data_IF_204949048049
#
_entry.id   IF_204949048049
#
_cell.length_a   1.000
_cell.length_b   1.000
_cell.length_c   1.000
_cell.angle_alpha   90.00
_cell.angle_beta   90.00
_cell.angle_gamma   90.00
#
_symmetry.space_group_name_H-M   'P 1'
#
loop_
_entity.id
_entity.type
_entity.pdbx_description
1 polymer ?
#
# COMPACT_ATOMS: atom_id res chain seq x y z
N UNK A 1 24.25 10.72 -5.75
CA UNK A 1 23.38 10.34 -6.37
C UNK A 1 22.46 8.73 -6.28
N UNK A 2 21.58 8.66 -5.31
CA UNK A 2 21.41 7.32 -5.55
C UNK A 2 20.41 6.98 -6.27
N UNK A 3 21.19 6.01 -6.98
CA UNK A 3 20.56 4.93 -7.95
C UNK A 3 20.73 3.83 -7.19
N UNK A 4 20.13 3.34 -6.38
CA UNK A 4 19.91 2.35 -5.37
C UNK A 4 20.48 1.20 -6.07
N UNK A 5 21.66 0.20 -5.79
CA UNK A 5 21.91 -0.74 -6.27
C UNK A 5 21.03 -1.72 -5.33
N UNK A 6 20.87 -3.07 -6.07
CA UNK A 6 20.23 -4.93 -5.12
C UNK A 6 20.77 -4.62 -4.09
N UNK A 7 22.28 -4.50 -3.42
CA UNK A 7 22.98 -4.52 -1.78
C UNK A 7 21.93 -3.60 -1.17
N UNK A 8 22.42 -2.13 -2.03
CA UNK A 8 21.19 -1.15 -1.34
C UNK A 8 20.11 -1.26 -0.67
N UNK A 9 19.23 -1.63 -1.47
CA UNK A 9 17.77 -1.99 -1.58
C UNK A 9 17.20 -3.07 -0.41
N UNK A 10 18.11 -3.98 -0.45
CA UNK A 10 18.44 -5.19 0.46
C UNK A 10 18.69 -4.44 1.47
N UNK A 11 19.56 -3.94 1.83
CA UNK A 11 20.18 -3.26 3.26
C UNK A 11 18.78 -2.64 3.91
N UNK A 12 18.34 -2.00 3.03
CA UNK A 12 16.82 -0.68 3.81
C UNK A 12 16.12 -2.02 4.25
N UNK A 13 15.49 -3.50 3.60
CA UNK A 13 14.85 -3.90 3.91
C UNK A 13 15.26 -5.30 4.65
N UNK A 14 15.73 -5.30 5.38
CA UNK A 14 16.33 -6.27 6.08
C UNK A 14 15.49 -7.34 6.32
N UNK A 15 14.17 -7.05 7.19
CA UNK A 15 13.59 -7.91 7.74
C UNK A 15 13.12 -9.52 6.80
N UNK A 16 12.75 -8.39 5.61
CA UNK A 16 12.37 -9.59 4.27
C UNK A 16 13.20 -10.30 3.66
N UNK A 17 12.64 -11.56 3.94
CA UNK A 17 13.44 -12.83 4.21
C UNK A 17 12.96 -13.82 2.38
N UNK A 18 12.25 -12.78 1.93
CA UNK A 18 11.60 -14.04 0.83
C UNK A 18 12.09 -13.34 -0.62
N UNK A 19 11.50 -13.42 -1.61
CA UNK A 19 11.62 -13.36 -3.20
C UNK A 19 11.69 -11.66 -3.07
N UNK A 20 13.31 -12.17 -4.07
CA UNK A 20 12.96 -10.16 -4.50
C UNK A 20 13.29 -9.94 -5.89
N UNK A 21 12.78 -8.71 -6.41
CA UNK A 21 13.26 -8.57 -7.80
C UNK A 21 14.33 -8.73 -8.11
N UNK A 22 15.06 -8.52 -9.45
CA UNK A 22 16.81 -7.71 -9.85
C UNK A 22 17.26 -6.36 -9.17
N UNK A 23 16.48 -5.69 -8.64
CA UNK A 23 16.79 -4.29 -8.67
C UNK A 23 16.52 -4.63 -6.89
N UNK A 24 16.51 -6.05 -5.97
CA UNK A 24 16.96 -6.11 -4.37
C UNK A 24 15.26 -5.75 -3.84
N UNK A 25 14.38 -5.40 -4.50
CA UNK A 25 12.94 -4.63 -4.17
C UNK A 25 12.70 -6.03 -3.39
N UNK A 26 11.66 -6.10 -2.22
CA UNK A 26 11.31 -7.40 -2.10
C UNK A 26 9.94 -7.47 -2.93
N UNK A 27 9.78 -9.13 -2.76
CA UNK A 27 8.61 -9.51 -4.35
C UNK A 27 7.56 -10.17 -3.35
N UNK A 28 6.72 -9.54 -2.41
CA UNK A 28 5.97 -10.46 -2.21
C UNK A 28 5.06 -11.18 -2.83
N UNK A 29 4.51 -12.54 -2.45
CA UNK A 29 3.39 -13.28 -3.82
C UNK A 29 2.48 -12.46 -3.99
N UNK A 30 1.97 -12.54 -5.36
CA UNK A 30 0.60 -12.03 -6.01
C UNK A 30 -0.65 -12.15 -4.87
N UNK A 31 -0.64 -13.36 -4.42
CA UNK A 31 -1.58 -13.94 -3.87
C UNK A 31 -2.13 -13.38 -2.74
N UNK A 32 -1.28 -12.65 -1.95
CA UNK A 32 -1.37 -11.57 -0.98
C UNK A 32 -2.01 -10.14 -1.44
N UNK A 33 -1.51 -9.47 -2.36
CA UNK A 33 -2.14 -8.42 -3.09
C UNK A 33 -3.43 -8.52 -3.84
N UNK A 34 -3.56 -10.18 -4.03
CA UNK A 34 -5.21 -10.72 -4.28
C UNK A 34 -5.78 -10.22 -3.41
N UNK A 35 -5.49 -10.67 -2.12
CA UNK A 35 -6.33 -10.42 -0.69
C UNK A 35 -6.64 -8.87 -0.47
N UNK A 36 -5.82 -8.44 -0.26
CA UNK A 36 -6.04 -6.32 -0.56
C UNK A 36 -6.84 -6.04 -0.90
N UNK A 37 -7.37 -6.60 -1.92
CA UNK A 37 -8.76 -6.09 -3.03
C UNK A 37 -9.91 -6.27 -1.98
N UNK A 38 -10.13 -7.17 -1.00
CA UNK A 38 -10.84 -7.81 -0.74
C UNK A 38 -11.09 -7.04 0.75
N UNK A 39 -9.94 -6.40 1.67
CA UNK A 39 -9.98 -6.09 2.74
C UNK A 39 -9.86 -4.44 2.98
N UNK A 40 -10.56 -3.68 4.21
CA UNK A 40 -10.73 -2.29 4.48
C UNK A 40 -9.71 -1.71 4.86
N UNK A 41 -9.52 -0.23 4.98
CA UNK A 41 -8.14 -0.12 5.18
C UNK A 41 -7.93 -0.07 7.17
N UNK A 42 -9.09 -0.11 7.56
CA UNK A 42 -8.80 -0.48 9.12
C UNK A 42 -8.93 -1.49 9.57
N UNK A 43 -8.87 -2.78 8.86
CA UNK A 43 -8.61 -4.37 9.30
C UNK A 43 -6.58 -4.46 8.56
N UNK A 44 -6.44 -2.76 7.77
CA UNK A 44 -4.88 -3.66 7.24
C UNK A 44 -3.77 -2.32 8.07
N UNK A 45 -4.67 -1.51 8.94
CA UNK A 45 -3.54 -0.60 9.24
C UNK A 45 -3.72 -0.61 11.09
N UNK A 46 -4.78 -1.10 11.59
CA UNK A 46 -4.75 -1.62 12.94
C UNK A 46 -3.30 -2.18 13.22
N UNK A 47 -3.12 -3.66 12.35
CA UNK A 47 -1.94 -4.40 13.17
C UNK A 47 -0.76 -3.95 12.51
N UNK A 48 -0.16 -3.13 11.51
CA UNK A 48 0.94 -2.12 11.69
C UNK A 48 1.05 -1.30 12.90
N UNK A 49 -0.36 -0.22 12.76
CA UNK A 49 0.18 0.29 14.14
C UNK A 49 0.65 0.08 15.37
N UNK A 50 -0.13 -1.00 16.06
CA UNK A 50 0.16 -1.48 16.89
C UNK A 50 1.45 -2.29 17.24
N UNK A 51 2.10 -2.15 16.02
CA UNK A 51 3.58 -2.70 16.20
C UNK A 51 4.79 -1.78 15.70
N UNK A 52 3.96 -0.32 16.22
CA UNK A 52 4.75 0.87 16.15
C UNK A 52 4.85 1.42 14.50
N UNK A 53 4.46 1.18 13.64
CA UNK A 53 4.61 1.33 12.14
C UNK A 53 3.41 2.51 11.93
N UNK A 54 3.38 3.66 12.73
CA UNK A 54 2.72 5.01 12.73
C UNK A 54 2.56 6.14 11.50
N UNK A 55 3.58 6.20 10.92
CA UNK A 55 3.58 6.91 9.64
C UNK A 55 3.59 6.55 8.12
N UNK A 56 2.40 5.18 8.25
CA UNK A 56 2.50 4.54 6.73
C UNK A 56 1.32 5.13 6.46
N UNK A 57 0.45 5.77 6.78
CA UNK A 57 -0.53 6.54 5.68
C UNK A 57 -0.52 7.84 5.42
N UNK A 58 -1.01 8.37 4.53
CA UNK A 58 -1.16 9.70 3.82
C UNK A 58 -2.64 9.51 3.40
N UNK A 59 -3.07 10.89 3.29
CA UNK A 59 -4.56 11.43 2.65
C UNK A 59 -4.17 12.17 1.81
N UNK A 60 -5.11 11.28 0.48
CA UNK A 60 -4.71 12.18 -0.74
C UNK A 60 -5.80 11.80 -1.58
N UNK A 61 -6.30 12.70 -2.86
CA UNK A 61 -7.04 12.69 -3.95
C UNK A 61 -7.13 11.33 -4.56
N UNK A 62 -7.96 10.70 -5.47
CA UNK A 62 -7.77 9.70 -5.82
C UNK A 62 -8.52 10.26 -7.13
N UNK A 63 -7.78 9.90 -8.24
CA UNK A 63 -8.15 10.16 -9.66
C UNK A 63 -10.05 9.67 -10.07
N UNK A 64 -10.17 8.04 -9.63
CA UNK A 64 -11.15 7.84 -9.77
C UNK A 64 -11.47 7.78 -8.43
N UNK A 65 -13.42 8.11 -8.32
CA UNK A 65 -14.06 8.05 -6.77
C UNK A 65 -13.73 6.47 -6.66
N UNK A 66 -13.64 6.06 -5.12
CA UNK A 66 -12.59 4.86 -4.65
C UNK A 66 -14.22 4.13 -4.07
N UNK A 67 -15.12 5.17 -3.95
CA UNK A 67 -16.70 4.10 -3.88
C UNK A 67 -17.61 4.62 -5.06
N UNK A 68 -18.96 3.39 -5.27
CA UNK A 68 -19.87 3.96 -5.68
C UNK A 68 -20.80 5.03 -4.68
N UNK A 69 -22.18 5.67 -5.99
CA UNK A 69 -22.63 6.02 -4.82
C UNK A 69 -23.87 4.73 -3.92
N UNK A 70 -23.74 3.68 -4.52
CA UNK A 70 -24.52 2.76 -3.26
C UNK A 70 -23.71 2.40 -2.21
N UNK A 71 -21.95 3.05 -1.58
CA UNK A 71 -21.25 3.00 -0.68
C UNK A 71 -20.71 1.32 -1.24
N UNK A 72 -20.95 0.55 -2.36
CA UNK A 72 -19.92 0.08 -2.41
C UNK A 72 -18.63 0.11 -3.12
N UNK A 73 -17.51 -0.22 -2.86
CA UNK A 73 -16.16 -0.31 -3.52
C UNK A 73 -16.61 -0.18 -4.90
N UNK A 74 -15.69 0.88 -5.70
CA UNK A 74 -15.20 1.20 -6.90
C UNK A 74 -13.71 0.83 -7.42
N UNK A 75 -12.90 1.10 -7.04
CA UNK A 75 -11.43 1.12 -7.44
C UNK A 75 -11.13 1.18 -5.62
N UNK A 76 -9.51 -0.17 -5.63
CA UNK A 76 -8.28 0.23 -4.76
C UNK A 76 -7.16 0.31 -5.99
N UNK A 77 -6.08 0.70 -4.88
CA UNK A 77 -4.80 0.50 -5.45
C UNK A 77 -4.34 -0.36 -4.90
N UNK A 78 -3.78 -1.41 -5.53
CA UNK A 78 -2.75 -2.09 -4.85
C UNK A 78 -1.95 -2.47 -5.37
N UNK A 79 -0.69 -2.43 -5.02
CA UNK A 79 0.86 -3.17 -5.68
C UNK A 79 2.12 -3.05 -5.19
N UNK A 80 3.18 -3.39 -5.89
CA UNK A 80 4.61 -2.92 -4.71
C UNK A 80 5.36 -1.52 -5.50
N UNK A 81 5.99 -0.85 -4.25
CA UNK A 81 6.33 0.69 -4.30
C UNK A 81 7.18 0.01 -5.49
N UNK A 82 7.42 1.06 -6.27
CA UNK A 82 9.00 1.88 -7.42
C UNK A 82 8.99 2.79 -6.49
N UNK A 83 9.67 3.74 -6.17
CA UNK A 83 10.00 4.98 -5.04
C UNK A 83 11.00 5.63 -6.00
N UNK A 84 10.92 7.09 -6.25
CA UNK A 84 11.52 7.87 -6.64
C UNK A 84 11.24 9.48 -5.63
N UNK A 85 12.50 10.40 -5.66
CA UNK A 85 12.23 11.15 -4.84
C UNK A 85 12.73 12.47 -6.09
N UNK A 86 12.48 13.45 -5.61
CA UNK A 86 12.96 14.65 -6.54
C UNK A 86 13.25 15.83 -5.72
N UNK A 87 13.76 17.22 -5.93
CA UNK A 87 14.32 18.18 -5.74
C UNK A 87 14.28 19.53 -6.75
N UNK A 88 13.97 20.61 -6.60
CA UNK A 88 14.83 21.63 -7.22
C UNK A 88 15.45 21.73 -8.05
N UNK A 89 15.80 22.32 -9.22
CA UNK A 89 16.75 22.51 -10.31
C UNK A 89 17.85 23.16 -9.84
N UNK A 90 19.10 22.32 -9.69
CA UNK A 90 20.40 22.97 -9.69
C UNK A 90 21.13 22.85 -10.85
N UNK A 91 21.73 23.11 -11.46
CA UNK A 91 22.21 22.61 -12.75
C UNK A 91 23.69 21.92 -12.82
N UNK A 92 24.57 22.11 -11.84
CA UNK A 92 25.55 21.48 -11.51
C UNK A 92 25.27 20.08 -11.72
N UNK A 93 24.31 19.83 -10.65
CA UNK A 93 23.37 18.70 -10.09
C UNK A 93 22.80 18.16 -10.68
N UNK A 94 22.09 18.61 -11.73
CA UNK A 94 21.57 18.00 -13.22
C UNK A 94 22.29 17.43 -13.90
N UNK A 95 23.31 18.42 -14.56
CA UNK A 95 24.52 17.54 -14.88
C UNK A 95 24.89 16.65 -14.72
N UNK A 96 25.91 16.62 -13.17
CA UNK A 96 26.01 15.29 -12.64
C UNK A 96 24.98 14.16 -12.86
N UNK A 97 23.69 14.29 -12.57
CA UNK A 97 22.86 13.00 -12.71
C UNK A 97 22.51 12.81 -13.48
N UNK A 98 22.63 13.70 -15.09
CA UNK A 98 22.33 13.12 -16.36
C UNK A 98 23.77 12.46 -16.59
N UNK A 99 24.80 12.65 -16.72
CA UNK A 99 25.99 12.36 -16.64
C UNK A 99 25.52 10.47 -16.35
N UNK A 100 25.67 10.76 -14.78
CA UNK A 100 25.58 8.97 -13.95
C UNK A 100 24.61 8.60 -14.76
N UNK A 101 22.98 8.70 -15.17
CA UNK A 101 21.97 8.03 -15.79
C UNK A 101 22.57 7.55 -16.99
N UNK A 102 23.28 8.48 -17.94
CA UNK A 102 24.12 7.68 -19.22
C UNK A 102 25.13 6.96 -18.76
N UNK A 103 25.78 6.80 -17.52
CA UNK A 103 26.87 5.99 -17.81
C UNK A 103 25.97 4.37 -16.90
N UNK A 104 24.98 4.15 -17.06
CA UNK A 104 24.23 3.34 -16.37
C UNK A 104 23.20 2.72 -17.58
N UNK A 105 23.42 3.26 -18.57
CA UNK A 105 22.87 3.01 -20.30
C UNK A 105 21.44 3.68 -19.98
N UNK A 106 20.78 4.25 -19.37
CA UNK A 106 19.33 5.11 -18.88
C UNK A 106 18.73 5.99 -20.23
N UNK A 107 17.91 5.98 -20.79
CA UNK A 107 17.71 7.08 -21.93
C UNK A 107 16.73 7.94 -21.54
N UNK A 108 16.70 9.16 -21.80
CA UNK A 108 15.58 10.39 -21.93
C UNK A 108 15.66 10.52 -20.78
N UNK A 109 14.44 10.83 -19.97
CA UNK A 109 14.25 12.06 -18.61
C UNK A 109 14.04 10.84 -17.73
N UNK A 110 14.26 12.00 -16.16
CA UNK A 110 14.19 10.84 -14.67
C UNK A 110 12.85 10.42 -14.72
N UNK A 111 11.38 11.28 -14.82
CA UNK A 111 10.27 10.21 -15.35
C UNK A 111 10.20 9.35 -15.65
N UNK A 112 10.70 9.27 -17.31
CA UNK A 112 10.55 8.13 -18.05
C UNK A 112 11.67 7.18 -17.31
N UNK A 113 12.88 7.31 -16.39
CA UNK A 113 13.56 5.95 -15.95
C UNK A 113 12.79 5.13 -14.75
N UNK A 114 11.84 5.65 -14.17
CA UNK A 114 11.07 4.96 -13.51
C UNK A 114 9.67 4.29 -14.42
N UNK A 115 8.81 4.63 -14.91
CA UNK A 115 7.69 4.06 -15.97
C UNK A 115 8.79 2.90 -16.71
N UNK A 116 10.41 3.09 -17.40
CA UNK A 116 10.91 1.83 -17.20
C UNK A 116 10.91 0.58 -17.34
N UNK A 117 11.31 1.10 -15.79
CA UNK A 117 11.96 0.08 -14.66
C UNK A 117 10.58 -0.30 -13.98
N UNK A 118 9.32 -0.17 -14.50
CA UNK A 118 7.90 -1.15 -14.16
C UNK A 118 7.87 -2.75 -14.36
N UNK A 119 7.31 -3.46 -13.31
CA UNK A 119 7.05 -4.18 -13.55
C UNK A 119 5.63 -4.52 -13.57
N UNK A 120 4.92 -5.72 -14.19
CA UNK A 120 3.57 -6.58 -13.25
C UNK A 120 3.44 -5.89 -11.94
N UNK A 121 2.60 -5.33 -11.31
CA UNK A 121 1.52 -5.13 -10.34
C UNK A 121 2.58 -3.95 -9.47
N UNK A 122 3.28 -3.30 -9.86
CA UNK A 122 4.03 -2.11 -9.62
C UNK A 122 3.45 -0.96 -9.63
N UNK A 123 3.51 -0.46 -8.11
CA UNK A 123 2.75 1.23 -8.30
C UNK A 123 4.02 2.05 -8.35
N UNK A 124 4.20 3.16 -8.86
CA UNK A 124 4.87 4.46 -8.31
C UNK A 124 4.43 5.33 -7.52
N UNK A 125 5.75 6.00 -6.60
CA UNK A 125 5.50 6.06 -5.36
C UNK A 125 6.41 6.98 -5.33
N UNK A 126 6.05 8.21 -5.86
CA UNK A 126 6.73 9.66 -5.86
C UNK A 126 6.32 10.85 -5.31
N UNK A 127 7.94 11.28 -4.47
CA UNK A 127 7.85 12.72 -4.28
C UNK A 127 8.57 13.33 -4.86
N UNK A 128 7.75 14.20 -5.07
CA UNK A 128 7.90 15.49 -5.78
C UNK A 128 7.88 16.97 -5.10
N UNK A 129 8.57 16.66 -3.73
CA UNK A 129 8.45 17.92 -2.40
C UNK A 129 7.48 18.88 -2.94
N UNK A 130 6.50 18.31 -2.36
CA UNK A 130 5.02 19.26 -2.75
C UNK A 130 4.81 20.06 -3.86
N UNK A 131 5.32 19.91 -4.96
CA UNK A 131 5.05 20.43 -6.12
C UNK A 131 4.13 20.35 -6.93
N UNK A 132 2.98 21.24 -7.11
CA UNK A 132 2.17 21.01 -8.16
C UNK A 132 2.03 21.82 -9.10
N UNK A 133 2.41 23.01 -9.25
CA UNK A 133 2.85 24.28 -10.43
C UNK A 133 4.36 23.57 -10.99
N UNK A 134 4.20 23.09 -12.39
CA UNK A 134 5.59 22.27 -12.77
C UNK A 134 5.80 21.05 -12.62
N UNK A 135 5.10 20.73 -11.42
CA UNK A 135 5.17 19.31 -10.91
C UNK A 135 4.31 18.21 -11.05
N UNK A 136 3.96 18.19 -12.56
CA UNK A 136 2.71 17.40 -13.09
C UNK A 136 3.26 15.85 -13.45
N UNK A 137 3.64 15.18 -12.70
CA UNK A 137 4.90 14.17 -13.03
C UNK A 137 3.59 12.98 -13.93
N UNK A 138 2.61 12.48 -13.55
CA UNK A 138 1.67 11.84 -14.15
C UNK A 138 0.59 12.44 -15.09
N UNK A 139 0.27 12.49 -16.61
CA UNK A 139 -0.73 12.89 -17.44
C UNK A 139 -1.38 11.71 -18.38
N UNK A 140 -1.91 11.47 -19.24
CA UNK A 140 -2.52 10.84 -20.73
C UNK A 140 -1.59 9.68 -20.53
N UNK A 141 -0.50 10.17 -21.14
CA UNK A 141 0.57 9.40 -21.94
C UNK A 141 1.08 8.48 -20.82
N UNK A 142 1.64 9.34 -19.52
CA UNK A 142 2.49 8.21 -18.75
C UNK A 142 1.39 7.30 -17.72
N UNK A 143 0.08 7.71 -17.82
CA UNK A 143 -0.97 6.61 -17.26
C UNK A 143 -1.24 5.79 -17.94
N UNK A 144 -1.60 5.62 -19.38
CA UNK A 144 -0.91 4.85 -20.30
C UNK A 144 -0.04 3.59 -20.29
N UNK A 145 1.14 4.50 -19.83
CA UNK A 145 2.57 3.49 -19.89
C UNK A 145 1.86 2.61 -18.29
N UNK A 146 2.20 3.08 -17.73
CA UNK A 146 1.48 2.50 -16.37
C UNK A 146 0.80 1.75 -15.80
N UNK A 147 -0.49 1.75 -17.22
CA UNK A 147 -1.47 1.04 -17.17
C UNK A 147 -0.95 -0.80 -17.73
N UNK A 148 -0.46 -0.47 -18.81
CA UNK A 148 0.45 -1.39 -19.89
C UNK A 148 1.50 -1.89 -19.15
N UNK A 149 2.56 -1.35 -18.49
CA UNK A 149 3.55 -2.18 -17.86
C UNK A 149 2.97 -3.00 -16.56
N UNK A 150 1.87 -2.66 -15.65
CA UNK A 150 2.02 -2.65 -14.20
C UNK A 150 0.38 -3.58 -14.40
N UNK A 151 -0.56 -3.65 -15.61
CA UNK A 151 -1.67 -4.28 -15.70
C UNK A 151 -2.66 -3.81 -14.55
N UNK A 152 -2.56 -3.86 -13.24
CA UNK A 152 -4.02 -3.52 -12.04
C UNK A 152 -2.77 -2.78 -11.04
N UNK A 153 -1.67 -2.39 -11.51
CA UNK A 153 -0.99 -1.45 -10.73
C UNK A 153 -1.59 0.26 -10.65
N UNK A 154 -0.54 1.14 -10.75
CA UNK A 154 -1.09 2.34 -10.79
C UNK A 154 0.00 3.62 -9.76
N UNK A 155 -0.47 4.54 -9.20
CA UNK A 155 0.60 5.47 -9.17
C UNK A 155 -0.04 6.44 -7.73
N UNK A 156 1.47 7.06 -6.92
CA UNK A 156 1.04 7.64 -6.05
C UNK A 156 2.24 8.90 -6.18
N UNK A 157 1.16 10.17 -6.18
CA UNK A 157 2.36 11.17 -6.74
C UNK A 157 1.94 12.37 -5.88
N UNK A 158 3.19 12.64 -4.71
CA UNK A 158 3.22 14.02 -4.01
C UNK A 158 4.08 14.83 -4.61
N UNK A 159 2.69 15.40 -5.50
CA UNK A 159 2.82 16.40 -6.54
C UNK A 159 1.54 16.97 -7.54
N UNK A 160 1.76 17.51 -8.38
CA UNK A 160 0.68 17.24 -9.69
C UNK A 160 0.40 16.46 -10.17
N UNK A 161 -1.18 16.22 -11.09
CA UNK A 161 -0.89 15.55 -12.05
C UNK A 161 -1.79 16.51 -13.01
N UNK A 162 -1.87 16.15 -14.45
CA UNK A 162 -2.39 16.78 -15.55
C UNK A 162 -2.81 16.01 -16.93
N UNK A 163 -3.65 16.37 -17.77
CA UNK A 163 -4.08 15.51 -18.45
C UNK A 163 -5.68 14.96 -18.42
N UNK A 164 -5.94 15.25 -17.33
CA UNK A 164 -7.14 14.77 -16.57
C UNK A 164 -8.32 13.88 -17.06
N UNK A 165 -8.66 14.78 -18.36
CA UNK A 165 -9.61 13.75 -19.20
C UNK A 165 -9.22 12.92 -20.06
N UNK A 166 -8.25 12.66 -19.93
CA UNK A 166 -7.53 11.77 -20.98
C UNK A 166 -6.65 10.63 -19.87
N UNK A 167 -6.63 10.91 -18.17
CA UNK A 167 -6.32 10.24 -17.30
C UNK A 167 -7.93 9.05 -17.12
N UNK A 168 -9.00 9.20 -16.97
CA UNK A 168 -10.26 9.01 -16.86
C UNK A 168 -10.33 7.58 -18.25
N UNK A 169 -9.54 8.06 -19.30
CA UNK A 169 -10.09 7.36 -20.28
C UNK A 169 -9.38 6.04 -20.26
N UNK A 170 -8.04 5.99 -19.29
CA UNK A 170 -7.40 4.78 -19.24
C UNK A 170 -8.06 3.18 -18.11
N UNK A 171 -8.58 2.31 -18.81
CA UNK A 171 -9.07 1.32 -17.86
C UNK A 171 -8.21 0.99 -16.60
N UNK A 172 -8.84 0.29 -15.64
CA UNK A 172 -7.77 -0.22 -14.34
C UNK A 172 -6.95 0.43 -13.97
N UNK A 173 -6.96 1.80 -14.02
CA UNK A 173 -5.82 2.61 -13.37
C UNK A 173 -6.08 3.18 -12.44
N UNK A 174 -5.35 3.22 -11.05
CA UNK A 174 -5.87 4.41 -9.58
C UNK A 174 -4.24 5.32 -9.83
N UNK A 175 -4.40 6.36 -9.43
CA UNK A 175 -3.63 7.35 -9.42
C UNK A 175 -4.65 8.04 -8.14
N UNK A 176 -2.93 8.37 -6.88
CA UNK A 176 -3.36 9.17 -6.39
C UNK A 176 -2.31 10.71 -6.11
N UNK A 177 -2.99 11.59 -5.76
CA UNK A 177 -2.26 12.49 -6.29
C UNK A 177 -2.23 14.42 -4.96
N UNK A 178 -1.43 14.61 -4.71
CA UNK A 178 -1.46 16.04 -4.45
C UNK A 178 -2.14 16.82 -4.87
N UNK A 179 -2.20 17.79 -5.67
CA UNK A 179 -2.92 18.93 -7.30
C UNK A 179 -2.77 18.65 -8.34
N UNK A 180 -3.52 19.06 -8.92
CA UNK A 180 -3.65 19.71 -10.19
C UNK A 180 -3.01 20.81 -11.25
N UNK A 181 -2.42 20.89 -12.07
CA UNK A 181 -2.16 21.96 -12.76
C UNK A 181 -1.74 21.61 -14.33
N UNK A 182 -2.04 22.76 -15.36
CA UNK A 182 -1.95 22.40 -16.62
C UNK A 182 -0.16 22.09 -17.23
N UNK A 183 0.05 22.62 -16.14
CA UNK A 183 1.84 23.05 -16.77
C UNK A 183 2.50 21.58 -17.25
N UNK A 184 3.45 21.54 -17.99
CA UNK A 184 4.39 20.31 -18.32
C UNK A 184 5.59 20.65 -16.97
N UNK A 185 5.80 19.03 -16.76
CA UNK A 185 6.39 18.96 -15.80
C UNK A 185 8.28 19.66 -16.26
N UNK A 186 8.64 20.34 -15.30
CA UNK A 186 9.75 21.20 -15.26
C UNK A 186 10.37 21.64 -13.73
N UNK A 187 11.53 22.03 -13.98
CA UNK A 187 12.37 22.68 -12.81
C UNK A 187 12.33 21.41 -11.74
N UNK A 188 12.70 20.23 -12.04
CA UNK A 188 12.74 19.50 -11.38
C UNK A 188 14.45 18.20 -11.22
N UNK A 189 14.92 17.92 -10.64
CA UNK A 189 15.79 16.72 -10.69
C UNK A 189 15.72 15.49 -9.82
N UNK A 190 16.07 14.80 -10.37
CA UNK A 190 16.14 13.12 -9.38
C UNK A 190 17.15 13.32 -8.22
N UNK A 191 16.73 13.45 -7.06
CA UNK A 191 17.72 12.55 -5.92
C UNK A 191 17.82 11.23 -5.72
N UNK A 192 16.92 10.65 -5.74
CA UNK A 192 17.05 8.85 -5.46
C UNK A 192 15.74 8.28 -6.84
N UNK A 193 16.12 6.81 -6.93
CA UNK A 193 15.07 5.97 -7.43
C UNK A 193 15.26 4.74 -6.40
N UNK A 194 14.95 3.90 -6.33
CA UNK A 194 14.54 2.68 -5.41
C UNK A 194 15.22 3.14 -4.10
N UNK A 195 14.82 4.36 -3.51
CA UNK A 195 15.18 4.78 -2.40
C UNK A 195 14.02 5.05 -1.36
N UNK A 196 14.06 5.55 -0.16
CA UNK A 196 13.19 5.87 0.42
C UNK A 196 12.56 7.25 0.15
N UNK A 197 11.05 7.64 0.02
CA UNK A 197 9.86 8.51 -0.18
C UNK A 197 9.88 8.83 1.14
N UNK A 198 9.41 10.34 1.38
CA UNK A 198 8.27 10.85 2.33
C UNK A 198 7.67 11.45 1.82
N UNK A 199 6.47 11.43 1.78
CA UNK A 199 5.04 11.96 1.40
C UNK A 199 4.60 12.54 2.34
N UNK A 200 4.37 13.97 2.27
CA UNK A 200 3.38 15.17 3.26
C UNK A 200 5.04 15.73 4.37
N UNK A 201 4.54 16.25 4.94
CA UNK A 201 5.47 16.91 6.04
C UNK A 201 4.99 16.90 8.27
N UNK A 202 5.31 17.54 8.44
CA UNK A 202 5.08 17.14 9.96
C UNK A 202 5.03 15.99 10.07
N UNK A 203 4.06 15.40 11.49
CA UNK A 203 3.62 14.15 11.83
C UNK A 203 2.73 13.53 10.85
N UNK A 204 1.66 14.30 10.12
CA UNK A 204 1.29 13.80 8.98
C UNK A 204 1.93 12.92 7.51
N UNK A 205 3.40 13.38 7.86
CA UNK A 205 4.18 12.56 6.79
C UNK A 205 4.19 10.93 6.74
N UNK A 206 3.81 10.35 5.79
CA UNK A 206 4.31 8.77 5.54
C UNK A 206 5.35 8.63 5.22
N UNK A 207 5.89 7.05 5.19
CA UNK A 207 7.24 6.96 4.06
C UNK A 207 7.35 6.02 3.88
N UNK A 208 7.38 6.21 2.88
CA UNK A 208 7.33 4.49 1.34
C UNK A 208 9.14 3.77 1.12
N UNK A 209 9.13 2.86 1.37
CA UNK A 209 10.13 2.15 0.72
C UNK A 209 9.97 1.26 -0.40
N UNK A 210 11.27 1.14 -1.27
CA UNK A 210 11.29 0.28 -2.53
C UNK A 210 10.31 -1.39 -1.99
N UNK A 211 9.75 -1.70 -2.61
CA UNK A 211 8.28 -3.11 -2.30
C UNK A 211 8.26 -2.92 -1.35
N UNK A 212 7.79 -2.00 -1.00
CA UNK A 212 6.42 -1.78 0.53
C UNK A 212 5.23 -1.86 -0.79
N UNK A 213 4.14 -2.45 0.04
CA UNK A 213 3.07 -2.53 -0.59
C UNK A 213 2.28 -1.25 -0.34
N UNK A 214 1.71 -0.91 -1.30
CA UNK A 214 0.45 0.56 -1.34
C UNK A 214 -0.29 -0.44 -1.33
N UNK A 215 -1.28 0.09 -0.99
CA UNK A 215 -2.62 0.02 -0.38
C UNK A 215 -3.40 1.74 -0.50
N UNK A 216 -4.35 1.67 -1.50
CA UNK A 216 -5.20 2.67 -1.67
C UNK A 216 -6.64 2.74 -1.87
N UNK A 217 -7.42 3.42 -0.66
CA UNK A 217 -8.42 3.04 -0.64
C UNK A 217 -9.13 3.74 0.84
N UNK A 218 -10.38 4.41 1.00
CA UNK A 218 -11.09 4.96 1.97
C UNK A 218 -10.19 5.98 2.31
N UNK A 219 -10.01 7.53 0.83
CA UNK A 219 -9.53 8.87 1.27
C UNK A 219 -8.05 8.62 1.70
N UNK A 220 -6.92 7.70 1.28
CA UNK A 220 -5.99 7.62 1.21
C UNK A 220 -5.07 6.92 0.57
N UNK A 221 -3.39 6.67 0.92
CA UNK A 221 -2.60 5.49 0.99
C UNK A 221 -2.19 5.05 1.96
N UNK A 222 -1.92 3.72 1.94
CA UNK A 222 -1.43 2.98 2.96
C UNK A 222 -0.08 2.34 2.62
N UNK A 223 1.22 2.47 3.12
CA UNK A 223 2.63 1.61 2.98
C UNK A 223 2.43 0.62 4.04
N UNK A 224 2.04 -0.58 3.36
CA UNK A 224 2.59 -1.70 4.18
C UNK A 224 3.47 -2.85 4.30
N UNK A 225 4.86 -2.54 5.55
CA UNK A 225 6.33 -3.36 4.74
C UNK A 225 5.93 -4.79 4.86
N UNK A 226 6.69 -4.92 3.50
CA UNK A 226 6.97 -6.19 3.10
C UNK A 226 6.47 -7.68 4.08
N UNK A 227 7.60 -7.51 4.98
CA UNK A 227 7.86 -8.35 5.93
C UNK A 227 6.19 -9.07 6.57
N UNK A 228 5.61 -7.54 7.03
CA UNK A 228 4.21 -7.42 7.54
C UNK A 228 3.06 -7.96 6.77
N UNK A 229 3.31 -8.25 5.39
CA UNK A 229 2.32 -8.49 4.33
C UNK A 229 1.31 -9.71 4.58
N UNK A 230 1.84 -10.86 5.05
CA UNK A 230 1.63 -12.19 5.56
C UNK A 230 0.71 -12.09 6.79
N UNK A 231 1.33 -11.20 7.72
CA UNK A 231 0.57 -10.96 9.13
C UNK A 231 -0.66 -10.42 8.86
N UNK A 232 -0.31 -9.53 8.26
CA UNK A 232 -1.64 -8.33 8.29
C UNK A 232 -2.66 -9.14 7.28
N UNK A 233 -2.37 -9.70 6.17
CA UNK A 233 -3.18 -10.26 5.07
C UNK A 233 -4.08 -11.55 5.93
N UNK A 234 -3.62 -12.07 6.53
CA UNK A 234 -3.98 -13.82 7.57
C UNK A 234 -4.50 -12.88 8.40
N UNK A 235 -4.07 -11.92 9.38
CA UNK A 235 -5.09 -11.34 10.60
C UNK A 235 -6.00 -10.27 9.98
N UNK A 236 -6.45 -9.65 8.45
CA UNK A 236 -6.94 -9.16 8.57
C UNK A 236 -8.49 -10.12 8.21
N UNK A 237 -7.97 -11.26 7.29
CA UNK A 237 -8.72 -12.61 6.99
C UNK A 237 -9.51 -13.23 8.30
N UNK A 238 -8.99 -13.41 9.63
CA UNK A 238 -9.03 -13.58 10.68
C UNK A 238 -10.44 -12.65 11.39
N UNK A 239 -9.98 -11.21 11.14
CA UNK A 239 -10.97 -10.36 11.59
C UNK A 239 -12.51 -10.45 10.80
N UNK A 240 -12.39 -10.73 9.41
CA UNK A 240 -13.21 -10.54 8.37
C UNK A 240 -14.85 -11.95 9.15
N UNK A 241 -13.89 -12.54 9.43
CA UNK A 241 -14.36 -14.01 9.70
C UNK A 241 -15.21 -14.07 11.00
N UNK A 242 -14.19 -13.26 11.91
CA UNK A 242 -14.97 -12.99 13.53
C UNK A 242 -15.83 -11.86 13.09
N UNK A 243 -15.79 -11.37 12.49
CA UNK A 243 -17.01 -9.95 12.00
C UNK A 243 -18.44 -10.72 11.84
N UNK A 244 -18.57 -11.91 10.58
CA UNK A 244 -19.33 -12.26 10.52
C UNK A 244 -20.16 -13.36 11.09
N UNK A 245 -19.04 -14.00 11.97
CA UNK A 245 -19.44 -14.63 13.22
C UNK A 245 -20.20 -13.73 14.10
N UNK A 246 -19.45 -13.04 14.50
CA UNK A 246 -19.86 -11.78 16.03
C UNK A 246 -21.77 -11.17 15.32
N UNK A 247 -21.39 -11.36 14.74
CA UNK A 247 -22.89 -9.88 14.11
C UNK A 247 -23.70 -11.04 13.96
N UNK A 248 -23.91 -12.78 13.55
CA UNK A 248 -24.55 -13.37 13.53
C UNK A 248 -25.27 -14.31 15.02
N UNK A 249 -24.08 -13.75 15.75
CA UNK A 249 -24.20 -14.61 17.45
C UNK A 249 -24.73 -13.62 18.43
N UNK A 250 -24.38 -12.04 17.89
CA UNK A 250 -25.21 -10.95 18.45
C UNK A 250 -26.48 -11.21 18.19
N UNK A 251 -27.17 -10.83 16.93
CA UNK A 251 -28.29 -11.44 16.27
C UNK A 251 -29.34 -12.30 16.90
N UNK A 252 -28.38 -13.37 17.66
CA UNK A 252 -28.94 -14.71 17.74
C UNK A 252 -29.32 -14.45 19.50
N UNK A 253 -29.15 -13.39 19.91
CA UNK A 253 -28.69 -13.07 21.45
C UNK A 253 -27.60 -14.16 22.14
N UNK A 254 -26.83 -15.10 21.59
CA UNK A 254 -25.91 -15.57 22.38
C UNK A 254 -24.47 -14.83 22.45
N UNK A 255 -24.84 -13.67 21.78
CA UNK A 255 -22.85 -12.73 22.60
C UNK A 255 -23.57 -11.47 22.72
N UNK A 256 -22.96 -11.09 24.21
CA UNK A 256 -23.04 -9.44 23.87
C UNK A 256 -21.98 -8.55 22.94
N UNK A 257 -22.32 -7.22 22.59
CA UNK A 257 -21.39 -6.51 22.06
C UNK A 257 -20.29 -6.56 22.51
N UNK A 258 -20.19 -6.39 24.07
CA UNK A 258 -18.85 -6.24 24.54
C UNK A 258 -18.35 -7.49 24.62
N UNK A 259 -18.77 -8.53 24.50
CA UNK A 259 -18.13 -9.57 24.19
C UNK A 259 -17.51 -9.97 23.07
N UNK A 260 -18.21 -9.72 22.02
CA UNK A 260 -17.70 -10.07 20.70
C UNK A 260 -16.73 -8.88 20.50
N UNK A 261 -16.64 -7.70 20.69
CA UNK A 261 -15.22 -6.23 20.79
C UNK A 261 -14.33 -7.10 21.86
N UNK A 262 -14.29 -8.02 22.45
CA UNK A 262 -12.98 -8.07 22.91
C UNK A 262 -11.86 -8.44 21.94
N UNK A 263 -10.21 -7.97 22.28
CA UNK A 263 -9.09 -8.24 21.54
C UNK A 263 -9.06 -9.92 21.39
N UNK A 264 -9.40 -10.39 22.73
CA UNK A 264 -9.22 -11.85 23.07
C UNK A 264 -10.63 -12.80 23.17
N UNK A 265 -10.73 -13.34 22.63
CA UNK A 265 -11.88 -14.46 22.50
C UNK A 265 -12.16 -15.73 23.63
N UNK A 266 -12.66 -16.15 24.26
CA UNK A 266 -12.73 -17.23 25.21
C UNK A 266 -12.58 -18.41 24.24
N UNK A 267 -11.74 -19.65 24.99
CA UNK A 267 -11.88 -20.80 24.25
C UNK A 267 -13.03 -21.30 23.47
N UNK A 268 -13.97 -20.92 23.98
CA UNK A 268 -15.29 -21.67 24.09
C UNK A 268 -15.97 -20.87 23.10
N UNK A 269 -15.99 -19.48 22.60
CA UNK A 269 -16.22 -18.81 21.82
C UNK A 269 -15.18 -18.75 20.20
N UNK A 270 -13.83 -19.25 20.78
CA UNK A 270 -13.01 -19.72 18.99
C UNK A 270 -13.69 -21.41 18.90
N UNK A 271 -13.98 -21.90 20.01
CA UNK A 271 -14.52 -23.41 19.20
C UNK A 271 -15.88 -23.49 18.43
N UNK A 272 -17.13 -22.29 18.85
CA UNK A 272 -17.98 -22.06 18.36
C UNK A 272 -17.38 -21.37 16.70
N UNK A 273 -16.80 -20.43 16.72
CA UNK A 273 -16.15 -20.00 15.46
C UNK A 273 -15.71 -20.75 14.56
N UNK A 274 -14.34 -21.52 15.11
CA UNK A 274 -14.16 -22.71 14.23
C UNK A 274 -14.72 -23.60 13.41
N UNK A 275 -15.83 -24.08 14.35
CA UNK A 275 -17.02 -25.18 13.81
C UNK A 275 -17.84 -24.27 12.78
N UNK A 276 -18.43 -23.00 13.26
CA UNK A 276 -18.68 -22.60 12.51
C UNK A 276 -18.21 -22.12 10.92
N UNK A 277 -16.52 -22.12 10.77
CA UNK A 277 -16.14 -21.95 9.56
C UNK A 277 -15.95 -22.87 9.09
N UNK A 278 -16.30 -24.55 9.51
CA UNK A 278 -15.83 -25.38 9.03
C UNK A 278 -17.41 -25.73 8.22
N UNK A 279 -18.39 -25.68 8.80
CA UNK A 279 -19.82 -26.24 9.01
C UNK A 279 -20.42 -24.87 7.80
N UNK A 280 -20.50 -23.81 7.75
CA UNK A 280 -21.17 -22.79 6.90
C UNK A 280 -20.55 -22.19 5.58
N UNK A 281 -21.27 -22.15 4.92
CA UNK A 281 -20.72 -21.54 3.55
C UNK A 281 -20.04 -20.53 3.33
N UNK A 282 -20.50 -19.53 4.09
CA UNK A 282 -19.73 -18.30 4.43
C UNK A 282 -18.24 -18.55 4.96
N UNK A 283 -17.93 -19.50 5.50
CA UNK A 283 -17.08 -20.14 6.28
C UNK A 283 -15.82 -20.67 4.99
N UNK A 284 -15.87 -21.03 3.93
CA UNK A 284 -15.02 -22.00 3.08
C UNK A 284 -14.04 -21.13 3.02
N UNK A 285 -13.79 -19.69 2.75
CA UNK A 285 -12.85 -18.88 2.64
C UNK A 285 -11.90 -19.03 3.24
N UNK A 286 -12.03 -19.46 4.60
CA UNK A 286 -11.56 -18.84 6.14
C UNK A 286 -10.57 -20.16 6.52
N UNK A 287 -10.71 -21.71 5.98
CA UNK A 287 -10.87 -23.14 6.27
C UNK A 287 -9.24 -23.33 6.13
N UNK A 288 -8.02 -22.53 5.96
CA UNK A 288 -7.27 -22.11 6.25
C UNK A 288 -6.40 -21.73 6.96
N UNK A 289 -7.25 -20.73 7.70
CA UNK A 289 -6.40 -19.95 8.73
C UNK A 289 -6.18 -21.11 9.80
N UNK A 290 -4.71 -20.44 10.68
CA UNK A 290 -4.38 -21.15 11.71
C UNK A 290 -4.40 -20.22 12.94
N UNK A 291 -5.40 -20.69 13.60
CA UNK A 291 -5.95 -19.95 15.09
C UNK A 291 -5.25 -20.39 16.25
N UNK A 292 -4.21 -20.63 15.94
CA UNK A 292 -2.70 -21.32 16.99
C UNK A 292 -3.00 -20.52 17.97
N UNK A 293 -2.35 -19.44 17.88
CA UNK A 293 -2.20 -17.92 18.11
C UNK A 293 -3.37 -17.45 19.07
N UNK A 294 -4.46 -17.35 18.73
CA UNK A 294 -6.10 -17.22 19.48
C UNK A 294 -5.97 -17.99 20.11
N UNK A 295 -5.94 -19.00 20.01
CA UNK A 295 -6.10 -19.73 21.58
C UNK A 295 -4.82 -20.30 22.33
N UNK A 296 -3.84 -19.83 22.34
CA UNK A 296 -2.70 -19.46 22.86
C UNK A 296 -3.09 -18.30 23.94
N UNK A 297 -3.29 -17.45 23.11
CA UNK A 297 -3.57 -15.70 24.00
C UNK A 297 -5.48 -16.05 24.98
N UNK A 298 -6.12 -17.19 24.21
CA UNK A 298 -7.11 -17.43 25.20
C UNK A 298 -6.80 -18.24 26.30
N UNK A 299 -5.91 -18.80 26.16
CA UNK A 299 -5.18 -19.94 27.87
C UNK A 299 -4.64 -19.19 28.15
N UNK A 300 -3.67 -18.88 27.77
CA UNK A 300 -2.62 -18.15 28.63
C UNK A 300 -2.82 -16.52 29.20
N UNK A 301 -3.12 -16.04 28.67
CA UNK A 301 -4.16 -14.48 29.06
C UNK A 301 -3.16 -13.74 27.90
N UNK A 302 -3.94 -12.50 27.49
CA UNK A 302 -2.71 -11.61 26.83
C UNK A 302 -2.35 -10.51 27.52
N UNK A 303 -1.23 -10.43 27.24
CA UNK A 303 -0.23 -9.16 27.64
C UNK A 303 -0.73 -7.84 27.71
N UNK A 304 -1.37 -7.76 26.04
CA UNK A 304 -1.80 -6.74 26.29
C UNK A 304 -3.44 -5.95 26.36
N UNK A 305 -4.36 -7.18 26.72
CA UNK A 305 -5.72 -6.99 27.21
C UNK A 305 -5.64 -5.67 28.41
N UNK A 306 -5.55 -4.36 28.12
CA UNK A 306 -5.61 -3.33 28.89
C UNK A 306 -6.59 -2.39 27.82
N UNK A 307 -6.96 -2.30 26.95
CA UNK A 307 -7.64 -1.71 26.05
C UNK A 307 -9.05 -2.14 25.22
N UNK A 308 -9.97 -2.11 25.69
CA UNK A 308 -11.54 -2.05 24.25
C UNK A 308 -10.94 -1.93 22.96
N UNK A 309 -11.92 -2.78 22.22
CA UNK A 309 -11.39 -2.70 20.81
C UNK A 309 -11.92 -1.66 20.28
N UNK A 310 -12.43 -0.49 20.73
CA UNK A 310 -12.43 0.92 20.45
C UNK A 310 -11.72 1.75 19.80
#
# INVERSE_FOLDING_TARGET
MIFSSREEVIAMTPMWQGERFADGRPKVADRYLDALYDMTLEELWKPIFVQGYESQFIAMKSLHPEFKEDGTVNRKLVGRAVTAMYAPTRPDYAGAMANQARALGKVGTPNQWVIDSLQSRDVIVIDMFDKIYKGTFVGGNLTTAIRQKTGNGGAVIWGGIRDIEQMHKVPDVQVYYRGIDPTPIRDFAMLGMNCPVRLGDGREAAICLPGDIVYGCSGGVLFIPPHLAMEVVDGGAKTQIKDIFGFEMIAQNKFTTAQIDKNTWSVEMLDLLTDFIQKDERGIPYRSLDWSREYDLARNGDPNDTQSAL
#
